data_IF_379494083965
#
_entry.id   IF_379494083965
#
_cell.length_a   1.000
_cell.length_b   1.000
_cell.length_c   1.000
_cell.angle_alpha   90.00
_cell.angle_beta   90.00
_cell.angle_gamma   90.00
#
_symmetry.space_group_name_H-M   'P 1'
#
loop_
_entity.id
_entity.type
_entity.pdbx_description
1 polymer ?
#
# COMPACT_ATOMS: atom_id res chain seq x y z
N UNK A 1 -2.32 -0.05 -3.67
CA UNK A 1 -2.39 0.57 -5.17
C UNK A 1 -2.62 -0.54 -5.81
N UNK A 2 -2.75 -0.43 -7.47
CA UNK A 2 -3.38 -1.39 -8.58
C UNK A 2 -2.14 -1.03 -9.45
N UNK A 3 -1.75 -1.90 -10.45
CA UNK A 3 -1.30 -2.16 -11.76
C UNK A 3 -1.59 -2.88 -12.64
N UNK A 4 -2.22 -2.52 -13.73
CA UNK A 4 -2.43 -3.50 -15.04
C UNK A 4 -0.98 -3.62 -15.64
N UNK A 5 -0.86 -5.28 -16.27
CA UNK A 5 0.45 -5.59 -16.56
C UNK A 5 -0.27 -6.74 -17.92
N UNK A 6 0.31 -6.37 -18.88
CA UNK A 6 0.22 -8.04 -20.43
C UNK A 6 1.51 -8.49 -20.33
N UNK A 7 0.85 -9.90 -20.40
CA UNK A 7 1.66 -10.77 -20.56
C UNK A 7 1.53 -11.56 -21.68
N UNK A 8 2.42 -12.36 -22.19
CA UNK A 8 2.57 -13.01 -23.31
C UNK A 8 1.73 -14.65 -22.02
N UNK A 9 1.74 -15.71 -22.84
CA UNK A 9 1.82 -16.77 -22.04
C UNK A 9 3.39 -17.61 -21.53
N UNK A 10 3.24 -17.84 -19.90
CA UNK A 10 4.48 -18.22 -19.55
C UNK A 10 5.01 -16.94 -19.40
N UNK A 11 4.88 -15.97 -19.77
CA UNK A 11 5.80 -14.55 -19.42
C UNK A 11 5.25 -14.41 -18.05
N UNK A 12 6.80 -13.64 -16.93
CA UNK A 12 6.13 -12.95 -15.67
C UNK A 12 7.20 -11.75 -15.46
N UNK A 13 6.51 -11.17 -15.46
CA UNK A 13 7.36 -9.64 -14.81
C UNK A 13 7.32 -9.60 -13.03
N UNK A 14 8.29 -8.77 -12.45
CA UNK A 14 8.47 -8.22 -10.92
C UNK A 14 7.37 -6.59 -11.08
N UNK A 15 5.92 -6.61 -10.04
CA UNK A 15 5.19 -5.31 -9.86
C UNK A 15 6.18 -5.04 -8.51
N UNK A 16 6.85 -3.69 -8.09
CA UNK A 16 6.99 -2.82 -7.46
C UNK A 16 5.87 -1.69 -6.86
N UNK A 17 5.27 -2.26 -5.84
CA UNK A 17 4.28 -0.97 -5.41
C UNK A 17 5.07 -0.13 -4.30
N UNK A 18 5.80 0.85 -4.30
CA UNK A 18 6.03 1.73 -3.33
C UNK A 18 4.88 2.86 -2.49
N UNK A 19 4.68 2.50 -1.32
CA UNK A 19 3.42 3.17 -0.86
C UNK A 19 3.91 4.12 0.26
N UNK A 20 3.64 5.27 0.05
CA UNK A 20 4.00 6.31 1.02
C UNK A 20 3.12 6.26 2.62
N UNK A 21 4.06 6.38 3.57
CA UNK A 21 3.67 6.22 5.18
C UNK A 21 2.19 7.00 4.94
N UNK A 22 1.81 7.94 4.58
CA UNK A 22 1.00 8.70 4.51
C UNK A 22 -0.47 8.29 3.93
N UNK A 23 -0.05 7.31 3.23
CA UNK A 23 -1.53 6.24 2.98
C UNK A 23 -2.59 5.80 3.85
N UNK A 24 -1.63 5.55 4.19
CA UNK A 24 -2.05 4.77 5.89
C UNK A 24 -2.67 5.46 7.19
N UNK A 25 -2.72 6.89 6.75
CA UNK A 25 -3.45 7.99 7.88
C UNK A 25 -4.81 7.72 7.79
N UNK A 26 -5.38 7.40 8.91
CA UNK A 26 -6.51 7.58 9.45
C UNK A 26 -7.26 8.92 9.79
N UNK A 27 -8.23 9.37 9.84
CA UNK A 27 -9.24 10.33 10.64
C UNK A 27 -9.03 9.46 12.24
N UNK A 28 -8.45 10.20 13.50
CA UNK A 28 -8.52 9.80 14.94
C UNK A 28 -9.85 10.20 15.42
N UNK A 29 -9.95 9.84 16.62
CA UNK A 29 -11.05 10.37 17.44
C UNK A 29 -11.36 11.88 17.91
N UNK A 30 -10.56 12.60 17.27
CA UNK A 30 -10.31 14.34 17.55
C UNK A 30 -10.07 15.02 16.00
N UNK A 31 -10.88 13.72 15.18
CA UNK A 31 -11.00 14.38 13.24
C UNK A 31 -9.68 14.70 12.93
N UNK A 32 -8.28 14.52 13.31
CA UNK A 32 -7.23 14.95 13.10
C UNK A 32 -6.88 13.75 12.01
N UNK A 33 -6.42 13.61 10.58
CA UNK A 33 -5.41 12.77 9.86
C UNK A 33 -4.43 12.63 10.29
N UNK A 34 -4.41 11.84 11.01
CA UNK A 34 -2.68 10.68 11.15
C UNK A 34 -2.21 9.45 10.77
N UNK A 35 -1.30 9.07 11.26
CA UNK A 35 -0.46 7.90 11.26
C UNK A 35 -0.29 7.60 12.70
N UNK A 36 -0.55 6.26 13.01
CA UNK A 36 -0.14 5.54 14.69
C UNK A 36 0.58 4.33 14.38
N UNK A 37 1.39 4.27 15.50
CA UNK A 37 2.24 2.49 15.51
C UNK A 37 0.93 1.62 15.20
N UNK A 38 0.95 0.73 14.40
CA UNK A 38 0.25 -0.25 14.31
C UNK A 38 0.98 -1.39 12.98
N UNK A 39 0.16 -2.56 13.43
CA UNK A 39 0.58 -3.61 12.40
C UNK A 39 -0.13 -3.60 10.94
N UNK A 40 0.48 -3.60 10.02
CA UNK A 40 -0.34 -3.51 8.73
C UNK A 40 -0.16 -4.79 7.88
N UNK A 41 -1.32 -4.92 7.40
CA UNK A 41 -1.92 -6.79 6.78
C UNK A 41 -1.63 -5.98 5.24
N UNK A 42 -0.36 -6.20 4.38
CA UNK A 42 -0.74 -6.11 3.19
C UNK A 42 -1.12 -7.32 2.58
N UNK A 43 -2.71 -7.29 1.72
CA UNK A 43 -2.84 -8.35 0.73
C UNK A 43 -2.95 -8.15 -0.64
N UNK A 44 -2.67 -9.40 -1.16
CA UNK A 44 -2.24 -8.77 -3.14
C UNK A 44 -3.23 -9.93 -3.48
N UNK A 45 -3.94 -9.49 -4.82
CA UNK A 45 -4.48 -10.15 -5.69
C UNK A 45 -5.82 -9.71 -6.59
N UNK A 46 -5.54 -10.26 -7.31
CA UNK A 46 -6.66 -9.91 -8.93
C UNK A 46 -8.16 -9.03 -8.20
N UNK A 47 -8.78 -9.77 -7.21
CA UNK A 47 -10.38 -8.87 -6.69
C UNK A 47 -9.67 -8.70 -5.17
N UNK A 48 -10.59 -7.86 -4.61
CA UNK A 48 -11.07 -7.90 -3.29
C UNK A 48 -11.55 -8.75 -2.22
N UNK A 49 -12.11 -10.35 -2.95
CA UNK A 49 -12.47 -11.23 -2.53
C UNK A 49 -11.79 -12.40 -3.15
N UNK A 50 -10.59 -12.26 -3.32
CA UNK A 50 -9.29 -12.98 -3.79
C UNK A 50 -8.15 -12.81 -3.83
N UNK A 51 -7.46 -13.05 -2.55
CA UNK A 51 -6.27 -12.21 -2.34
C UNK A 51 -5.65 -13.35 -2.11
N UNK A 52 -4.54 -14.59 -3.07
CA UNK A 52 -3.85 -15.09 -3.01
C UNK A 52 -2.42 -14.89 -2.23
N UNK A 53 -2.04 -13.55 -1.73
CA UNK A 53 -0.57 -13.64 -1.27
C UNK A 53 -1.21 -11.95 -0.05
N UNK A 54 -0.46 -12.53 1.14
CA UNK A 54 -0.10 -11.55 2.41
C UNK A 54 0.91 -11.57 2.33
N UNK A 55 1.02 -10.03 3.69
CA UNK A 55 2.57 -10.23 4.00
C UNK A 55 2.14 -9.17 4.87
N UNK A 56 3.28 -8.38 6.04
CA UNK A 56 2.74 -7.44 7.01
C UNK A 56 3.72 -6.79 7.62
N UNK A 57 3.68 -5.41 8.35
CA UNK A 57 4.92 -4.90 8.43
C UNK A 57 4.12 -3.97 9.73
N UNK A 58 5.38 -4.15 10.50
CA UNK A 58 5.07 -2.94 11.51
C UNK A 58 5.18 -1.69 11.48
N UNK A 59 4.66 -0.40 11.59
CA UNK A 59 4.71 0.78 11.56
C UNK A 59 5.34 1.13 13.18
N UNK A 60 6.70 1.93 13.78
CA UNK A 60 7.24 1.55 14.83
C UNK A 60 7.24 3.24 14.91
N UNK A 61 6.69 3.84 16.14
CA UNK A 61 7.66 4.93 16.45
C UNK A 61 6.49 5.75 16.99
N UNK A 62 6.41 6.96 17.19
CA UNK A 62 5.29 7.87 17.65
C UNK A 62 4.02 8.52 16.72
N UNK A 63 2.87 8.92 16.92
CA UNK A 63 1.93 9.29 16.20
C UNK A 63 2.16 10.67 15.53
N UNK A 64 2.20 10.77 14.13
CA UNK A 64 2.25 11.64 13.46
C UNK A 64 1.23 12.09 12.55
N UNK A 65 0.86 13.43 13.05
CA UNK A 65 -0.38 13.94 12.45
C UNK A 65 -0.23 14.73 10.84
N UNK A 66 -0.66 14.39 9.67
CA UNK A 66 -0.45 14.58 8.56
C UNK A 66 -0.74 15.72 8.22
N UNK A 67 -1.88 16.12 8.39
CA UNK A 67 -2.15 17.52 8.20
C UNK A 67 -3.19 17.94 6.82
N UNK A 68 -2.26 17.89 5.89
CA UNK A 68 -3.11 17.80 4.47
C UNK A 68 -2.47 16.63 3.58
N UNK A 69 -2.93 15.99 2.91
CA UNK A 69 -2.75 14.83 2.34
C UNK A 69 -1.26 15.26 1.13
N UNK A 70 -0.13 15.04 0.52
CA UNK A 70 0.58 15.35 -0.40
C UNK A 70 0.58 14.19 -1.33
N UNK A 71 0.19 13.29 -0.81
CA UNK A 71 0.39 11.33 -1.79
C UNK A 71 -1.19 10.87 -1.67
N UNK A 72 -1.46 11.17 -2.86
CA UNK A 72 -2.78 10.15 -2.77
C UNK A 72 -2.60 8.56 -3.64
N UNK A 73 -1.54 8.32 -4.06
CA UNK A 73 -1.34 7.09 -4.36
C UNK A 73 -0.43 5.99 -4.71
N UNK A 74 -0.25 5.30 -4.45
CA UNK A 74 0.83 4.16 -4.29
C UNK A 74 1.54 3.90 -5.73
N UNK A 75 3.18 4.53 -6.01
CA UNK A 75 3.33 4.30 -7.17
C UNK A 75 3.24 2.63 -8.19
N UNK A 76 3.51 2.15 -8.89
CA UNK A 76 4.03 1.38 -9.27
C UNK A 76 4.84 0.78 -10.18
N UNK A 77 5.91 0.10 -9.99
CA UNK A 77 6.89 0.08 -11.43
C UNK A 77 6.72 -1.61 -11.74
N UNK A 78 6.63 -1.88 -13.01
CA UNK A 78 6.78 -3.09 -13.82
C UNK A 78 8.21 -2.96 -14.63
N UNK A 79 8.83 -4.59 -14.01
CA UNK A 79 10.24 -5.09 -14.67
C UNK A 79 9.94 -6.76 -15.27
N UNK A 80 10.67 -7.04 -15.86
CA UNK A 80 11.22 -8.33 -16.22
C UNK A 80 11.45 -9.34 -14.94
N UNK A 81 11.30 -10.63 -14.76
CA UNK A 81 11.48 -11.42 -13.74
C UNK A 81 12.46 -11.97 -13.80
#
# INVERSE_FOLDING_TARGET
GFQRVHLAPGERVRVTFTLPVELLAYYDASMQLAVEPATVQVMVGNSSQHLPLSGAFTLEGTTRVVGQRTHYFCAAGVEPA
#
